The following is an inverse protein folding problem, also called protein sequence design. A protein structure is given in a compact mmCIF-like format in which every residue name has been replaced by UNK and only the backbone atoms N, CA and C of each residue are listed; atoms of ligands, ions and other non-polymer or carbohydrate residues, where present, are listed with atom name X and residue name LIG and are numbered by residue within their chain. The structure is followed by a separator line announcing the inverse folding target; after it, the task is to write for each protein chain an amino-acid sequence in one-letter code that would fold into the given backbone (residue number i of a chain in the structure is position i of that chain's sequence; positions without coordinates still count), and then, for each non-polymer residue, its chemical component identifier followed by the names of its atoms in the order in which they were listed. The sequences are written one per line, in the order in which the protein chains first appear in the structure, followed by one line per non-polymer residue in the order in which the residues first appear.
data_IF_317392974778
#
_entry.id   IF_317392974778
#
_cell.length_a   1.000
_cell.length_b   1.000
_cell.length_c   1.000
_cell.angle_alpha   90.00
_cell.angle_beta   90.00
_cell.angle_gamma   90.00
#
_symmetry.space_group_name_H-M   'P 1'
#
loop_
_entity.id
_entity.type
_entity.pdbx_description
1 polymer ?
#
# COMPACT_ATOMS: atom_id res chain seq x y z
N UNK A 1 15.81 12.63 -21.33
CA UNK A 1 15.41 11.86 -20.21
C UNK A 1 14.58 12.72 -19.33
N UNK A 2 14.16 14.28 -19.81
CA UNK A 2 13.29 14.89 -18.83
C UNK A 2 11.57 14.68 -19.55
N UNK A 3 11.84 14.52 -21.12
CA UNK A 3 10.71 14.56 -22.04
C UNK A 3 10.12 13.25 -21.59
N UNK A 4 11.12 12.04 -21.71
CA UNK A 4 10.80 10.69 -21.06
C UNK A 4 10.11 10.64 -19.44
N UNK A 5 10.53 11.27 -18.27
CA UNK A 5 9.85 11.68 -17.38
C UNK A 5 8.38 12.06 -17.29
N UNK A 6 8.47 13.42 -18.59
CA UNK A 6 7.13 13.90 -18.50
C UNK A 6 5.83 12.63 -18.58
N UNK A 7 6.62 12.13 -19.86
CA UNK A 7 5.85 10.76 -20.52
C UNK A 7 5.54 10.13 -19.84
N UNK A 8 6.01 9.29 -18.99
CA UNK A 8 6.00 8.80 -17.45
C UNK A 8 4.89 9.07 -16.40
N UNK A 9 4.83 10.20 -16.52
CA UNK A 9 4.05 11.02 -15.52
C UNK A 9 2.57 11.29 -16.23
N UNK A 10 2.66 11.83 -17.21
CA UNK A 10 1.38 12.23 -18.16
C UNK A 10 0.50 11.28 -18.41
N UNK A 11 1.30 10.11 -19.08
CA UNK A 11 0.54 9.00 -19.72
C UNK A 11 0.57 7.97 -19.39
N UNK A 12 1.75 7.12 -19.02
CA UNK A 12 2.04 5.74 -18.41
C UNK A 12 1.75 5.59 -17.59
N UNK A 13 1.56 6.51 -16.03
CA UNK A 13 1.30 5.99 -14.71
C UNK A 13 -0.25 6.12 -14.67
N UNK A 14 -0.99 7.24 -15.34
CA UNK A 14 -2.19 7.21 -15.56
C UNK A 14 -3.24 6.22 -16.41
N UNK A 15 -1.78 5.16 -17.22
CA UNK A 15 -2.80 4.09 -18.11
C UNK A 15 -2.38 2.94 -17.39
N UNK A 16 -1.46 3.15 -16.80
CA UNK A 16 -1.33 2.10 -15.35
C UNK A 16 -2.62 1.52 -14.26
N UNK A 17 -2.69 2.93 -13.60
CA UNK A 17 -3.56 3.07 -13.14
C UNK A 17 -5.04 2.83 -13.39
N UNK A 18 -5.36 3.21 -14.89
CA UNK A 18 -6.86 2.74 -15.27
C UNK A 18 -6.81 0.99 -15.78
N UNK A 19 -5.85 0.27 -15.88
CA UNK A 19 -4.79 -0.80 -16.28
C UNK A 19 -5.49 -1.43 -14.98
N UNK A 20 -5.15 -1.05 -13.46
CA UNK A 20 -5.36 -1.65 -12.17
C UNK A 20 -3.95 -1.66 -12.30
N UNK A 21 -2.67 -1.96 -12.53
CA UNK A 21 -1.36 -2.21 -12.39
C UNK A 21 -0.80 -1.00 -11.84
N UNK A 22 -1.07 -1.53 -10.50
CA UNK A 22 -0.64 -0.04 -9.41
C UNK A 22 0.69 -0.39 -8.96
N UNK A 23 1.64 -1.27 -9.05
CA UNK A 23 3.01 -1.88 -9.11
C UNK A 23 3.84 -1.29 -9.85
N UNK A 24 3.39 -1.28 -11.14
CA UNK A 24 3.69 -0.29 -12.44
C UNK A 24 3.74 1.27 -12.24
N UNK A 25 2.20 1.71 -11.89
CA UNK A 25 1.90 3.01 -11.77
C UNK A 25 2.80 3.51 -10.39
N UNK A 26 2.71 3.20 -9.33
CA UNK A 26 4.04 3.74 -8.32
C UNK A 26 5.24 3.74 -8.42
N UNK A 27 5.83 2.67 -9.69
CA UNK A 27 7.12 2.81 -10.08
C UNK A 27 7.50 3.75 -10.73
N UNK A 28 6.40 3.96 -11.86
CA UNK A 28 6.44 4.87 -13.13
C UNK A 28 6.25 6.80 -12.23
N UNK A 29 5.30 6.95 -11.56
CA UNK A 29 5.44 8.11 -10.71
C UNK A 29 6.62 8.23 -10.33
N UNK A 30 7.52 7.43 -9.40
CA UNK A 30 8.73 8.05 -8.35
C UNK A 30 9.98 8.13 -9.59
N UNK A 31 10.02 7.00 -10.58
CA UNK A 31 10.96 7.67 -11.10
C UNK A 31 10.47 8.74 -11.83
N UNK A 32 9.71 9.25 -12.20
CA UNK A 32 9.35 10.25 -13.10
C UNK A 32 9.48 11.78 -11.74
N UNK A 33 9.12 11.26 -10.55
CA UNK A 33 9.23 12.47 -9.70
C UNK A 33 10.81 12.77 -9.16
N UNK A 34 11.62 11.62 -9.61
CA UNK A 34 13.07 11.80 -9.26
C UNK A 34 13.63 12.68 -10.04
N UNK A 35 13.14 12.29 -11.05
CA UNK A 35 13.66 13.24 -12.73
C UNK A 35 13.29 14.82 -12.92
N UNK A 36 11.77 14.79 -12.47
CA UNK A 36 11.34 16.17 -12.56
C UNK A 36 11.20 17.04 -11.46
N UNK A 37 11.66 16.42 -10.16
CA UNK A 37 12.05 17.42 -8.95
C UNK A 37 13.15 16.45 -8.10
N UNK A 38 14.38 16.40 -8.43
CA UNK A 38 15.04 15.99 -7.85
C UNK A 38 15.89 16.18 -6.32
N UNK A 39 15.65 17.53 -6.33
CA UNK A 39 15.94 17.73 -4.75
C UNK A 39 14.89 17.70 -3.54
N UNK A 40 13.21 17.67 -4.27
CA UNK A 40 12.20 17.22 -3.63
C UNK A 40 12.71 16.22 -2.86
N UNK A 41 12.60 14.97 -4.18
CA UNK A 41 13.08 13.41 -4.06
C UNK A 41 13.84 13.07 -3.31
N UNK A 42 15.77 13.91 -3.21
CA UNK A 42 16.39 13.42 -2.45
C UNK A 42 16.01 13.85 -0.74
N UNK A 43 15.03 15.06 -0.43
CA UNK A 43 15.03 15.71 0.83
C UNK A 43 14.10 14.74 1.55
N UNK A 44 13.30 14.22 0.46
CA UNK A 44 12.25 12.83 1.59
C UNK A 44 12.94 11.78 1.51
N UNK A 45 13.69 11.33 0.35
CA UNK A 45 14.40 9.99 0.61
C UNK A 45 14.96 9.92 1.83
N UNK A 46 15.95 11.23 1.71
CA UNK A 46 16.91 10.94 3.16
C UNK A 46 15.92 11.44 4.69
N UNK A 47 14.98 12.00 4.60
CA UNK A 47 14.20 12.10 5.84
C UNK A 47 13.54 10.41 6.03
N UNK A 48 12.96 10.02 4.89
CA UNK A 48 12.67 8.52 5.33
C UNK A 48 13.99 7.64 5.47
N UNK A 49 15.17 7.54 5.12
CA UNK A 49 16.40 7.31 5.13
C UNK A 49 16.93 6.88 6.69
N UNK A 50 16.76 7.72 6.98
CA UNK A 50 17.34 8.26 8.68
C UNK A 50 16.37 7.73 9.85
N UNK A 51 14.97 7.75 9.10
CA UNK A 51 14.20 7.00 10.02
C UNK A 51 13.92 6.03 9.75
N UNK A 52 14.25 5.04 9.07
CA UNK A 52 14.41 3.72 8.81
C UNK A 52 14.40 2.60 10.00
N UNK A 53 15.26 2.32 10.43
CA UNK A 53 15.01 1.88 11.42
C UNK A 53 14.35 1.37 12.60
N UNK A 54 14.00 2.78 13.18
CA UNK A 54 12.47 3.29 14.40
C UNK A 54 11.52 2.81 13.68
N UNK A 55 11.36 2.95 12.04
CA UNK A 55 10.32 3.01 11.52
C UNK A 55 9.77 1.13 11.40
N UNK A 56 10.92 0.31 11.16
CA UNK A 56 10.99 -1.12 10.73
C UNK A 56 10.70 -1.30 12.19
N UNK A 57 11.19 -1.17 13.12
CA UNK A 57 10.92 -1.64 14.97
C UNK A 57 9.74 -1.57 15.24
N UNK A 58 9.42 -0.09 14.56
CA UNK A 58 7.52 -0.02 15.28
C UNK A 58 6.94 -0.86 14.01
N UNK A 59 6.79 -1.09 13.02
CA UNK A 59 5.84 -1.82 11.96
C UNK A 59 6.12 -3.12 12.99
N UNK A 60 7.19 -3.76 13.09
CA UNK A 60 7.29 -5.45 13.59
C UNK A 60 6.58 -5.30 14.79
N UNK A 61 6.71 -4.09 15.58
CA UNK A 61 5.93 -4.14 16.83
C UNK A 61 4.02 -4.34 16.96
N UNK A 62 4.01 -3.48 16.00
CA UNK A 62 2.45 -3.60 15.64
C UNK A 62 2.20 -4.50 15.00
N UNK A 63 2.83 -5.48 13.54
CA UNK A 63 2.52 -6.70 13.42
C UNK A 63 3.00 -7.84 14.49
N UNK A 64 3.15 -8.02 15.41
CA UNK A 64 3.41 -8.74 16.64
C UNK A 64 1.89 -8.54 17.30
N UNK A 65 1.45 -7.70 17.86
CA UNK A 65 0.62 -7.14 18.46
C UNK A 65 -0.98 -7.41 17.83
N UNK A 66 -0.93 -7.14 16.80
CA UNK A 66 -1.80 -7.14 16.19
C UNK A 66 -1.93 -8.59 15.45
N UNK A 67 -1.24 -9.34 15.11
CA UNK A 67 -1.12 -10.91 14.56
C UNK A 67 -1.66 -11.85 15.96
N UNK A 68 -1.42 -11.11 17.07
CA UNK A 68 -1.59 -11.93 18.35
C UNK A 68 -3.02 -11.76 18.58
N UNK A 69 -3.82 -10.66 18.49
CA UNK A 69 -4.78 -10.33 18.46
C UNK A 69 -5.92 -10.85 17.46
N UNK A 70 -5.61 -10.82 16.65
CA UNK A 70 -6.55 -11.61 14.87
C UNK A 70 -5.94 -13.53 15.63
N UNK A 71 -5.26 -13.63 15.94
CA UNK A 71 -5.03 -15.26 16.50
C UNK A 71 -5.74 -15.52 17.69
N UNK A 72 -5.82 -14.32 18.93
CA UNK A 72 -6.90 -14.94 20.23
C UNK A 72 -8.62 -14.72 19.69
N UNK A 73 -8.97 -13.61 18.05
CA UNK A 73 -10.02 -13.67 17.68
C UNK A 73 -10.44 -14.78 16.31
N UNK A 74 -9.05 -15.96 16.48
CA UNK A 74 -9.86 -17.22 15.66
C UNK A 74 -9.35 -16.78 13.84
N UNK A 75 -9.05 -15.48 13.96
CA UNK A 75 -8.39 -15.13 12.14
C UNK A 75 -7.56 -15.32 11.89
N UNK A 76 -7.57 -16.34 10.96
CA UNK A 76 -6.16 -16.66 10.09
C UNK A 76 -6.05 -15.19 9.27
N UNK A 77 -4.57 -14.93 8.96
CA UNK A 77 -4.11 -13.32 7.90
C UNK A 77 -2.73 -13.55 8.00
N UNK A 78 -2.67 -12.91 7.23
CA UNK A 78 -0.93 -12.38 7.11
C UNK A 78 -0.35 -10.86 6.76
N UNK A 79 0.32 -10.66 7.84
CA UNK A 79 0.54 -8.93 7.96
C UNK A 79 2.24 -9.15 7.30
N UNK A 80 1.99 -7.82 6.63
CA UNK A 80 2.86 -6.99 5.87
C UNK A 80 3.36 -5.67 6.30
N UNK A 81 4.21 -5.12 6.34
CA UNK A 81 4.41 -3.77 6.45
C UNK A 81 4.45 -3.06 5.36
N UNK A 82 3.60 -2.11 4.83
CA UNK A 82 3.81 -2.00 3.31
C UNK A 82 4.94 -0.29 3.62
N UNK A 83 5.73 -0.41 1.96
CA UNK A 83 6.31 0.42 1.78
C UNK A 83 5.81 1.74 1.11
N UNK A 84 5.53 2.96 1.60
CA UNK A 84 4.75 3.54 0.91
C UNK A 84 5.99 4.74 0.23
N UNK A 85 5.55 4.79 -1.58
CA UNK A 85 6.21 5.50 -2.50
C UNK A 85 6.46 6.96 -2.24
N UNK A 86 7.42 7.46 -2.15
CA UNK A 86 8.08 8.98 -2.31
C UNK A 86 7.06 9.77 -2.78
N UNK A 87 6.49 9.28 -4.35
CA UNK A 87 5.70 10.52 -4.56
C UNK A 87 4.33 10.61 -4.15
N UNK A 88 3.80 9.40 -3.64
CA UNK A 88 2.67 9.45 -2.81
C UNK A 88 2.93 10.45 -1.36
N UNK A 89 4.26 9.85 -0.56
CA UNK A 89 4.28 10.68 0.47
C UNK A 89 4.23 12.34 -0.19
N UNK A 90 4.75 12.60 -1.14
CA UNK A 90 4.98 14.07 -1.48
C UNK A 90 3.64 14.66 -2.06
N UNK A 91 2.64 13.80 -2.42
CA UNK A 91 1.14 14.29 -3.38
C UNK A 91 0.23 14.30 -1.36
N UNK A 92 0.47 13.74 -0.35
CA UNK A 92 -0.28 13.78 0.54
C UNK A 92 0.49 15.04 1.57
N UNK A 93 1.77 15.26 1.29
CA UNK A 93 2.42 17.01 1.51
C UNK A 93 1.76 18.08 0.96
N UNK A 94 1.88 17.77 -0.50
CA UNK A 94 1.43 19.16 -1.23
C UNK A 94 -0.49 19.29 -0.51
N UNK A 95 -1.34 18.25 -0.36
CA UNK A 95 -2.80 18.47 0.42
C UNK A 95 -2.87 18.77 1.61
N UNK A 96 -2.02 18.11 2.11
CA UNK A 96 -2.73 18.48 3.64
C UNK A 96 -1.92 19.52 4.01
N UNK A 97 -0.69 20.64 3.35
CA UNK A 97 0.23 21.64 3.32
C UNK A 97 1.25 21.24 4.78
N UNK A 98 1.04 20.36 4.88
CA UNK A 98 2.16 19.57 6.10
C UNK A 98 3.75 19.70 5.48
N UNK A 99 4.90 19.78 6.43
CA UNK A 99 5.73 19.89 6.33
C UNK A 99 6.68 18.36 6.71
N UNK A 100 7.40 17.85 6.12
CA UNK A 100 7.72 16.15 6.05
C UNK A 100 8.13 15.65 7.77
N UNK A 101 8.12 16.72 8.92
CA UNK A 101 8.38 16.44 10.05
C UNK A 101 6.97 16.23 10.96
N UNK A 102 5.77 16.36 10.03
CA UNK A 102 4.71 15.97 10.85
C UNK A 102 3.89 14.89 10.00
N UNK A 103 4.71 14.16 9.25
CA UNK A 103 4.36 13.23 8.06
C UNK A 103 3.95 11.80 9.22
N UNK A 104 2.88 12.11 10.24
CA UNK A 104 2.45 10.52 11.02
C UNK A 104 2.57 9.72 10.05
N UNK A 105 2.03 9.41 8.73
CA UNK A 105 1.42 8.55 8.14
C UNK A 105 2.39 7.59 7.01
N UNK A 106 3.96 7.54 7.47
CA UNK A 106 4.64 6.82 6.99
C UNK A 106 4.89 5.25 7.17
N UNK A 107 3.89 5.00 7.95
CA UNK A 107 3.33 3.50 8.74
C UNK A 107 2.61 3.39 8.46
N UNK A 108 2.73 2.01 7.76
CA UNK A 108 1.38 0.93 6.97
C UNK A 108 1.67 -0.44 7.24
N UNK A 109 0.55 -1.21 7.56
CA UNK A 109 0.22 -2.22 7.94
C UNK A 109 -0.32 -2.87 6.62
N UNK A 110 -0.53 -3.99 6.22
CA UNK A 110 -1.44 -4.94 5.23
C UNK A 110 -1.89 -5.94 6.08
N UNK A 111 -3.27 -6.30 6.13
CA UNK A 111 -3.54 -7.76 6.44
C UNK A 111 -4.21 -8.23 4.80
N UNK A 112 -4.06 -9.74 4.90
CA UNK A 112 -4.32 -10.64 4.14
C UNK A 112 -5.18 -11.18 4.71
N UNK A 113 -6.66 -11.75 4.11
CA UNK A 113 -7.38 -12.52 4.67
C UNK A 113 -8.06 -13.44 3.64
N UNK A 114 -8.66 -14.77 3.99
CA UNK A 114 -9.04 -15.17 2.78
C UNK A 114 -10.22 -15.03 1.81
N UNK A 115 -11.10 -14.47 2.59
CA UNK A 115 -12.53 -13.94 2.33
C UNK A 115 -12.85 -12.65 3.34
N UNK A 116 -14.02 -11.96 2.38
CA UNK A 116 -14.96 -10.85 2.23
C UNK A 116 -15.01 -10.51 3.79
N UNK A 117 -15.89 -11.87 5.10
CA UNK A 117 -16.58 -11.54 6.15
C UNK A 117 -15.28 -11.36 6.66
N UNK A 118 -14.19 -12.36 6.91
CA UNK A 118 -13.10 -12.05 7.90
C UNK A 118 -11.95 -11.01 6.99
N UNK A 119 -12.32 -9.99 6.24
CA UNK A 119 -12.09 -8.36 6.19
C UNK A 119 -12.78 -7.84 7.58
N UNK A 120 -14.01 -7.74 7.36
CA UNK A 120 -14.54 -6.98 8.21
C UNK A 120 -13.92 -7.09 9.98
N UNK A 121 -14.07 -8.48 10.19
CA UNK A 121 -13.67 -9.20 11.57
C UNK A 121 -12.25 -9.08 12.05
N UNK A 122 -11.92 -8.99 10.90
CA UNK A 122 -10.20 -7.77 11.11
C UNK A 122 -10.01 -6.49 11.40
N UNK A 123 -10.89 -6.09 10.91
CA UNK A 123 -11.30 -4.88 11.15
C UNK A 123 -12.06 -4.62 12.10
N UNK A 124 -12.23 -5.18 12.89
CA UNK A 124 -13.32 -4.96 14.27
C UNK A 124 -12.27 -4.97 15.15
N UNK A 125 -11.30 -6.20 14.91
CA UNK A 125 -10.36 -6.15 15.96
C UNK A 125 -9.20 -5.37 15.71
N UNK A 126 -9.00 -4.75 14.53
CA UNK A 126 -7.98 -3.63 14.34
C UNK A 126 -8.83 -2.62 15.26
N UNK A 127 -9.78 -2.15 15.51
CA UNK A 127 -10.52 -0.82 15.86
C UNK A 127 -10.88 -0.96 17.71
N UNK A 128 -10.94 -2.51 18.00
CA UNK A 128 -10.81 -2.97 19.61
C UNK A 128 -9.40 -3.10 20.01
N UNK A 129 -8.47 -2.62 19.09
CA UNK A 129 -7.04 -2.97 19.59
C UNK A 129 -6.51 -1.02 19.61
N UNK A 130 -6.61 -0.92 18.84
CA UNK A 130 -6.47 0.43 18.38
C UNK A 130 -7.44 1.22 18.13
N UNK A 131 -7.67 2.72 19.05
CA UNK A 131 -8.61 3.74 18.42
C UNK A 131 -8.55 4.66 17.51
N UNK A 132 -9.50 4.48 16.56
CA UNK A 132 -9.75 4.61 14.50
C UNK A 132 -9.41 6.52 14.91
N UNK A 133 -8.67 6.94 14.20
CA UNK A 133 -8.19 8.53 13.75
C UNK A 133 -9.96 8.80 12.71
N UNK A 134 -10.82 10.03 13.02
CA UNK A 134 -12.11 10.30 13.05
C UNK A 134 -11.32 10.30 11.46
N UNK A 135 -12.62 9.90 10.71
CA UNK A 135 -12.31 10.76 8.96
C UNK A 135 -11.64 10.08 8.33
N UNK A 136 -10.90 8.99 8.54
CA UNK A 136 -9.58 8.34 7.96
C UNK A 136 -9.97 6.68 7.71
N UNK A 137 -11.16 6.18 7.56
CA UNK A 137 -11.74 5.18 7.06
C UNK A 137 -12.37 5.27 5.88
N UNK A 138 -11.90 4.58 4.62
CA UNK A 138 -12.52 4.08 3.58
C UNK A 138 -12.81 2.53 3.39
N UNK A 139 -14.38 2.90 2.85
CA UNK A 139 -14.59 0.89 2.41
C UNK A 139 -14.27 0.92 0.97
N UNK A 140 -13.54 0.58 0.51
CA UNK A 140 -13.70 0.33 -1.08
C UNK A 140 -14.10 -0.94 -1.40
N UNK A 141 -14.42 -1.80 -0.53
CA UNK A 141 -14.94 -3.03 -0.60
C UNK A 141 -16.36 -2.78 -1.17
N UNK A 142 -16.93 -2.26 -0.30
CA UNK A 142 -18.51 -1.84 -0.60
C UNK A 142 -18.61 -1.25 -1.78
N UNK A 143 -17.47 0.02 -1.66
CA UNK A 143 -17.24 1.21 -2.86
C UNK A 143 -15.89 1.02 -3.88
N UNK A 144 -16.25 -0.16 -4.15
CA UNK A 144 -15.28 -0.21 -5.54
C UNK A 144 -14.33 1.06 -6.18
N UNK A 145 -13.23 1.47 -5.78
CA UNK A 145 -12.79 2.65 -7.32
C UNK A 145 -13.62 2.15 -8.52
N UNK A 146 -13.39 3.62 -8.91
CA UNK A 146 -13.50 3.41 -10.69
C UNK A 146 -12.79 2.42 -11.42
N UNK A 147 -11.53 1.81 -11.02
CA UNK A 147 -10.32 1.00 -11.85
C UNK A 147 -10.52 -0.54 -11.00
N UNK A 148 -11.55 -1.09 -10.16
CA UNK A 148 -12.28 -2.15 -9.22
C UNK A 148 -10.98 -2.64 -8.24
N UNK A 149 -10.56 -0.94 -7.85
CA UNK A 149 -9.59 -1.79 -6.42
C UNK A 149 -10.60 -1.69 -5.37
N UNK A 150 -10.34 -2.54 -4.38
CA UNK A 150 -10.80 -2.78 -3.24
C UNK A 150 -10.28 -3.36 -2.32
N UNK A 151 -10.28 -2.35 -0.70
CA UNK A 151 -10.05 -2.63 0.27
C UNK A 151 -10.38 -2.00 1.27
N UNK A 152 -10.55 -2.39 2.77
CA UNK A 152 -10.26 -1.48 3.75
C UNK A 152 -9.42 -0.94 4.03
N UNK A 153 -9.09 0.21 4.29
CA UNK A 153 -8.40 1.60 4.52
C UNK A 153 -9.06 1.95 5.63
N UNK A 154 -7.67 1.83 7.10
CA UNK A 154 -8.23 3.00 8.23
C UNK A 154 -7.26 3.34 8.72
N UNK A 155 -6.79 4.36 9.57
CA UNK A 155 -5.85 4.81 10.22
C UNK A 155 -6.29 5.06 12.04
N UNK A 156 -5.19 4.05 12.43
CA UNK A 156 -5.50 4.29 13.91
C UNK A 156 -4.13 4.86 15.09
N UNK A 157 -4.40 5.17 16.28
CA UNK A 157 -3.53 5.60 16.97
C UNK A 157 -2.97 4.12 17.75
N UNK A 158 -1.66 3.76 17.54
CA UNK A 158 -1.40 2.46 17.52
C UNK A 158 -0.14 2.97 18.73
N UNK A 159 0.65 2.11 19.38
CA UNK A 159 1.48 2.59 20.08
C UNK A 159 2.22 3.93 20.17
N UNK A 160 3.00 3.99 21.44
CA UNK A 160 3.14 5.71 21.27
C UNK A 160 2.62 6.43 21.19
N UNK A 161 1.23 6.23 20.60
CA UNK A 161 0.37 7.47 20.14
C UNK A 161 0.45 7.57 18.19
N UNK A 162 1.68 7.05 17.91
CA UNK A 162 1.75 7.01 16.52
C UNK A 162 0.67 6.53 15.59
N UNK A 163 0.63 7.82 14.59
CA UNK A 163 -0.65 7.03 13.50
C UNK A 163 -0.14 5.75 12.65
N UNK A 164 -0.78 5.14 12.69
CA UNK A 164 -0.79 3.69 11.70
C UNK A 164 -1.62 3.41 10.49
N UNK A 165 -1.35 3.47 9.56
CA UNK A 165 -2.19 3.03 8.09
C UNK A 165 -2.67 1.44 7.99
N UNK A 166 -3.84 0.79 8.46
CA UNK A 166 -3.85 -0.31 8.21
C UNK A 166 -5.21 -0.92 7.23
N UNK A 167 -4.23 -1.26 5.84
CA UNK A 167 -5.01 -1.59 4.91
C UNK A 167 -5.40 -3.53 4.64
N UNK A 168 -6.86 -3.62 5.09
CA UNK A 168 -7.44 -4.94 4.77
C UNK A 168 -8.03 -5.35 3.71
N UNK A 169 -7.60 -6.66 2.93
CA UNK A 169 -8.33 -6.67 1.61
C UNK A 169 -7.88 -8.72 1.65
N UNK A 170 -8.80 -9.13 0.69
CA UNK A 170 -8.39 -10.72 0.38
C UNK A 170 -7.12 -10.74 -0.46
N UNK A 171 -6.64 -11.96 -0.62
CA UNK A 171 -5.79 -12.60 -1.73
C UNK A 171 -6.15 -12.37 -2.96
N UNK A 172 -7.05 -12.28 -2.94
CA UNK A 172 -7.44 -12.14 -4.48
C UNK A 172 -7.53 -10.37 -5.05
N UNK A 173 -8.17 -9.80 -4.23
CA UNK A 173 -7.81 -8.16 -4.21
C UNK A 173 -6.36 -7.88 -4.14
N UNK A 174 -5.67 -8.60 -3.24
CA UNK A 174 -4.18 -7.92 -3.41
C UNK A 174 -3.79 -8.62 -4.99
N UNK A 175 -3.97 -9.80 -5.14
CA UNK A 175 -3.62 -10.31 -6.66
C UNK A 175 -3.95 -9.18 -7.58
N UNK A 176 -5.05 -9.24 -7.39
CA UNK A 176 -5.66 -7.96 -8.46
C UNK A 176 -5.17 -6.58 -8.42
N UNK A 177 -4.95 -5.85 -7.12
CA UNK A 177 -4.50 -4.53 -6.40
C UNK A 177 -3.04 -4.52 -7.64
N UNK A 178 -1.95 -5.77 -7.64
CA UNK A 178 -1.03 -5.92 -7.88
C UNK A 178 -0.64 -5.88 -9.32
N UNK A 179 -1.68 -6.81 -9.71
CA UNK A 179 -1.12 -7.00 -11.52
C UNK A 179 -2.71 -6.47 -12.59
N UNK A 180 -3.57 -6.03 -11.87
CA UNK A 180 -4.52 -5.58 -12.51
C UNK A 180 -5.38 -6.35 -13.44
N UNK A 181 -5.38 -6.12 -14.77
CA UNK A 181 -6.26 -7.17 -15.91
C UNK A 181 -5.26 -8.64 -15.90
N UNK A 182 -3.91 -8.51 -15.87
CA UNK A 182 -2.70 -8.76 -16.02
C UNK A 182 -3.18 -10.57 -14.67
N UNK A 183 -3.42 -10.02 -13.82
CA UNK A 183 -4.24 -11.06 -13.03
C UNK A 183 -5.30 -12.27 -13.44
N UNK A 184 -5.68 -11.82 -14.46
CA UNK A 184 -7.09 -12.60 -15.22
C UNK A 184 -6.26 -13.20 -16.15
N UNK A 185 -4.90 -12.48 -16.90
CA UNK A 185 -4.42 -13.31 -17.87
C UNK A 185 -3.63 -14.65 -17.34
N UNK A 186 -2.80 -14.27 -15.94
CA UNK A 186 -2.23 -15.15 -15.39
C UNK A 186 -3.53 -16.74 -14.89
N UNK A 187 -4.28 -16.49 -14.39
CA UNK A 187 -5.39 -17.40 -13.69
C UNK A 187 -6.37 -18.13 -15.14
N UNK A 188 -6.01 -17.54 -15.71
CA UNK A 188 -6.63 -18.24 -17.67
C UNK A 188 -5.48 -18.99 -18.30
N UNK A 189 -3.88 -18.64 -18.24
CA UNK A 189 -3.08 -19.35 -18.96
C UNK A 189 -2.16 -20.16 -17.77
N UNK A 190 -2.40 -19.62 -16.19
CA UNK A 190 -2.00 -20.71 -15.20
C UNK A 190 -2.60 -22.11 -15.66
N UNK A 191 -3.77 -22.12 -16.19
CA UNK A 191 -4.54 -24.06 -16.67
C UNK A 191 -3.70 -24.49 -17.55
N UNK A 192 -3.24 -23.91 -18.27
CA UNK A 192 -2.31 -24.77 -19.87
C UNK A 192 -1.11 -24.05 -20.16
N UNK A 193 -0.18 -23.86 -19.45
CA UNK A 193 1.42 -23.55 -19.93
C UNK A 193 2.14 -24.45 -18.55
N UNK A 194 3.19 -24.96 -19.02
CA UNK A 194 4.01 -25.34 -18.26
C UNK A 194 4.86 -24.34 -17.43
N UNK A 195 5.54 -23.65 -16.21
CA UNK A 195 6.00 -22.76 -15.57
C UNK A 195 7.38 -22.20 -16.36
N UNK A 196 7.39 -21.51 -16.95
CA UNK A 196 8.32 -20.45 -17.99
C UNK A 196 9.16 -19.83 -16.72
N UNK A 197 10.34 -20.51 -16.13
CA UNK A 197 11.29 -19.83 -14.76
C UNK A 197 11.93 -18.83 -15.16
N UNK A 198 11.52 -18.06 -16.29
CA UNK A 198 12.83 -17.00 -16.99
C UNK A 198 12.43 -15.66 -16.93
N UNK A 199 10.84 -15.34 -16.42
CA UNK A 199 10.60 -13.73 -16.11
C UNK A 199 11.16 -13.14 -14.94
N UNK A 200 11.03 -14.31 -13.76
CA UNK A 200 11.16 -13.61 -12.43
C UNK A 200 12.66 -13.03 -11.83
N UNK A 201 13.58 -12.90 -13.20
CA UNK A 201 14.85 -12.36 -12.69
C UNK A 201 15.17 -11.02 -13.62
N UNK A 202 14.08 -10.65 -13.32
CA UNK A 202 14.33 -9.00 -14.66
C UNK A 202 12.93 -8.33 -14.20
N UNK A 203 13.13 -8.20 -12.81
CA UNK A 203 12.43 -7.20 -12.21
C UNK A 203 12.85 -7.00 -10.82
#
# INVERSE_FOLDING_TARGET
RRQLADLAADIHAPLANRLGIWQVKWELEDLAFRFLQPDTYRRIARLLDERRGDRERYIEQCKHLLGDALLQAGLKADLAGRPKHIFSIWKKMQRKQDDIGNLYDIRALRVLVDDVPTCYAALGVVHTLWPHVPGEFDDYIARPKGNDYRSLHTAVTGPEGKTLEVQIRTHDMHAQAELGVAAHWRYKEGRSAPADAGLDRKI
#
